data_IF_942081522391
#
_entry.id   IF_942081522391
#
_cell.length_a   1.000
_cell.length_b   1.000
_cell.length_c   1.000
_cell.angle_alpha   90.00
_cell.angle_beta   90.00
_cell.angle_gamma   90.00
#
_symmetry.space_group_name_H-M   'P 1'
#
loop_
_entity.id
_entity.type
_entity.pdbx_description
1 polymer ?
#
# COMPACT_ATOMS: atom_id res chain seq x y z
N UNK A 1 9.84 -18.83 -36.38
CA UNK A 1 8.46 -18.66 -35.07
C UNK A 1 7.92 -19.50 -34.26
N UNK A 2 8.02 -19.39 -33.01
CA UNK A 2 7.23 -20.20 -31.86
C UNK A 2 5.99 -20.58 -32.08
N UNK A 3 5.24 -21.64 -32.60
CA UNK A 3 4.14 -22.21 -32.47
C UNK A 3 2.91 -21.49 -31.36
N UNK A 4 2.76 -20.78 -31.53
CA UNK A 4 1.23 -19.65 -30.61
C UNK A 4 0.25 -20.66 -31.16
N UNK A 5 -0.07 -21.26 -29.94
CA UNK A 5 -1.52 -22.26 -29.86
C UNK A 5 -2.34 -21.25 -29.56
N UNK A 6 -3.75 -21.67 -29.83
CA UNK A 6 -4.83 -20.71 -29.72
C UNK A 6 -5.55 -21.03 -28.30
N UNK A 7 -4.44 -21.90 -27.32
CA UNK A 7 -4.50 -22.24 -26.01
C UNK A 7 -3.54 -21.56 -24.95
N UNK A 8 -2.43 -21.30 -25.72
CA UNK A 8 -1.57 -20.68 -24.71
C UNK A 8 -2.42 -18.92 -24.56
N UNK A 9 -3.11 -18.51 -26.00
CA UNK A 9 -3.01 -17.44 -26.09
C UNK A 9 -4.44 -17.07 -25.01
N UNK A 10 -5.42 -17.90 -25.25
CA UNK A 10 -6.63 -18.21 -24.35
C UNK A 10 -6.06 -18.08 -22.43
N UNK A 11 -5.04 -19.12 -22.39
CA UNK A 11 -4.64 -18.91 -20.96
C UNK A 11 -3.73 -17.49 -20.79
N UNK A 12 -3.05 -17.03 -21.42
CA UNK A 12 -2.44 -15.14 -20.91
C UNK A 12 -3.60 -14.38 -21.00
N UNK A 13 -4.59 -14.55 -21.62
CA UNK A 13 -5.61 -13.26 -21.54
C UNK A 13 -6.61 -14.29 -20.29
N UNK A 14 -6.67 -15.46 -20.10
CA UNK A 14 -7.14 -15.13 -18.44
C UNK A 14 -6.51 -14.77 -17.31
N UNK A 15 -5.49 -15.10 -17.41
CA UNK A 15 -4.22 -14.45 -16.32
C UNK A 15 -4.12 -13.48 -16.49
N UNK A 16 -3.78 -12.39 -17.55
CA UNK A 16 -4.01 -11.01 -17.75
C UNK A 16 -5.01 -9.69 -17.64
N UNK A 17 -6.19 -10.70 -18.93
CA UNK A 17 -7.56 -10.13 -18.79
C UNK A 17 -7.26 -9.06 -20.24
N UNK A 18 -5.71 -9.02 -21.00
CA UNK A 18 -5.91 -8.55 -22.22
C UNK A 18 -6.02 -8.61 -23.15
N UNK A 19 -6.50 -7.70 -24.41
CA UNK A 19 -6.81 -7.89 -25.87
C UNK A 19 -6.31 -9.00 -26.02
N UNK A 20 -7.52 -10.22 -26.65
CA UNK A 20 -6.36 -11.00 -27.52
C UNK A 20 -5.49 -10.96 -28.43
N UNK A 21 -5.59 -10.30 -28.88
CA UNK A 21 -4.43 -10.08 -30.04
C UNK A 21 -3.29 -9.27 -29.40
N UNK A 22 -3.22 -8.42 -28.55
CA UNK A 22 -2.02 -8.12 -27.42
C UNK A 22 -1.93 -9.34 -26.51
N UNK A 23 -2.10 -10.30 -26.40
CA UNK A 23 -1.70 -11.83 -25.94
C UNK A 23 -1.26 -12.56 -26.98
N UNK A 24 -1.43 -12.41 -27.88
CA UNK A 24 -1.26 -13.36 -29.27
C UNK A 24 0.61 -12.71 -29.81
N UNK A 25 0.17 -11.10 -29.55
CA UNK A 25 1.65 -10.23 -29.52
C UNK A 25 2.62 -10.80 -28.49
N UNK A 26 2.28 -10.87 -27.39
CA UNK A 26 3.68 -11.13 -26.41
C UNK A 26 3.94 -12.16 -26.71
N UNK A 27 3.06 -13.26 -26.74
CA UNK A 27 3.78 -14.84 -26.68
C UNK A 27 4.38 -14.52 -28.02
N UNK A 28 4.09 -14.13 -29.18
CA UNK A 28 5.20 -13.97 -30.32
C UNK A 28 6.57 -13.58 -30.13
N UNK A 29 6.42 -12.71 -29.07
CA UNK A 29 7.77 -11.77 -28.91
C UNK A 29 8.69 -12.59 -27.84
N UNK A 30 7.47 -13.14 -27.15
CA UNK A 30 8.82 -13.82 -25.95
C UNK A 30 8.78 -15.51 -26.01
N UNK A 31 8.89 -16.08 -27.69
CA UNK A 31 8.61 -17.25 -27.98
C UNK A 31 7.96 -18.45 -27.35
N UNK A 32 6.88 -17.57 -26.86
CA UNK A 32 5.72 -18.85 -26.01
C UNK A 32 5.98 -18.62 -24.63
N UNK A 33 6.75 -18.09 -23.83
CA UNK A 33 6.99 -17.81 -22.39
C UNK A 33 6.17 -16.93 -21.95
N UNK A 34 5.10 -17.92 -21.08
CA UNK A 34 3.86 -16.72 -20.30
C UNK A 34 4.44 -15.86 -19.74
N UNK A 35 5.30 -15.92 -18.63
CA UNK A 35 5.47 -15.68 -16.97
C UNK A 35 6.41 -13.99 -17.90
N UNK A 36 7.58 -14.28 -19.19
CA UNK A 36 7.59 -13.42 -20.13
C UNK A 36 6.77 -12.20 -21.18
N UNK A 37 5.66 -13.08 -21.35
CA UNK A 37 4.66 -12.19 -21.89
C UNK A 37 3.92 -11.50 -21.24
N UNK A 38 3.50 -11.84 -19.87
CA UNK A 38 3.05 -11.18 -18.56
C UNK A 38 3.57 -9.90 -18.46
N UNK A 39 5.44 -9.82 -18.53
CA UNK A 39 5.55 -8.97 -18.18
C UNK A 39 5.68 -7.31 -19.42
N UNK A 40 5.56 -8.21 -20.61
CA UNK A 40 5.71 -7.52 -21.22
C UNK A 40 4.49 -7.02 -21.97
N UNK A 41 3.29 -7.99 -21.74
CA UNK A 41 2.02 -6.79 -21.69
C UNK A 41 1.81 -5.81 -20.75
N UNK A 42 2.78 -5.83 -19.18
CA UNK A 42 2.66 -4.90 -18.31
C UNK A 42 3.30 -4.04 -18.48
N UNK A 43 4.16 -3.90 -19.48
CA UNK A 43 5.18 -2.22 -19.72
C UNK A 43 4.21 -2.10 -21.00
N UNK A 44 3.58 -2.73 -21.83
CA UNK A 44 2.99 -2.14 -23.25
C UNK A 44 1.40 -2.04 -21.94
N UNK A 45 1.35 -2.40 -21.46
CA UNK A 45 0.19 -1.50 -20.79
C UNK A 45 0.64 0.34 -20.40
N UNK A 46 1.99 0.05 -19.59
CA UNK A 46 1.99 1.72 -18.91
C UNK A 46 2.36 2.47 -20.45
N UNK A 47 2.54 2.31 -21.26
CA UNK A 47 2.89 3.16 -22.79
C UNK A 47 1.18 2.94 -23.39
N UNK A 48 0.20 2.28 -23.21
CA UNK A 48 -0.71 2.04 -23.61
C UNK A 48 -1.41 3.45 -22.98
N UNK A 49 -1.30 3.67 -21.24
CA UNK A 49 -2.02 4.54 -20.68
C UNK A 49 -1.02 5.70 -20.76
N UNK A 50 -0.12 6.22 -20.84
CA UNK A 50 0.42 7.15 -21.28
C UNK A 50 -0.08 7.99 -22.46
N UNK A 51 -0.09 7.02 -23.80
CA UNK A 51 -0.68 7.10 -24.79
C UNK A 51 -1.93 8.12 -24.94
N UNK A 52 -3.04 7.48 -23.73
CA UNK A 52 -4.39 8.06 -23.74
C UNK A 52 -4.58 8.86 -22.41
N UNK A 53 -3.33 9.50 -21.57
CA UNK A 53 -3.32 10.18 -20.23
C UNK A 53 -3.88 11.53 -20.29
N UNK A 54 -3.46 11.98 -22.24
CA UNK A 54 -4.39 13.36 -22.46
C UNK A 54 -5.88 13.69 -22.63
N UNK A 55 -6.22 12.14 -22.84
CA UNK A 55 -7.88 12.03 -23.48
C UNK A 55 -8.50 12.42 -22.24
N UNK A 56 -9.76 13.22 -22.07
CA UNK A 56 -10.66 13.29 -20.96
C UNK A 56 -11.63 12.43 -20.49
N UNK A 57 -11.12 12.23 -19.40
CA UNK A 57 -12.54 11.50 -18.57
C UNK A 57 -12.96 12.20 -17.54
N UNK A 58 -14.12 11.93 -17.86
CA UNK A 58 -14.88 12.94 -17.14
C UNK A 58 -16.57 12.05 -16.77
N UNK A 59 -16.24 10.61 -17.24
CA UNK A 59 -17.11 9.97 -16.33
C UNK A 59 -16.31 9.06 -15.21
N UNK A 60 -17.45 7.82 -14.61
CA UNK A 60 -16.32 7.43 -13.93
C UNK A 60 -17.62 6.72 -12.80
N UNK A 61 -16.80 6.77 -11.46
CA UNK A 61 -17.82 6.38 -10.14
C UNK A 61 -16.84 6.82 -9.43
N UNK A 62 -17.56 6.94 -8.21
CA UNK A 62 -17.15 7.38 -6.67
C UNK A 62 -17.35 6.14 -6.01
N UNK A 63 -16.34 5.61 -5.49
CA UNK A 63 -16.17 4.76 -4.52
C UNK A 63 -16.09 4.75 -3.25
N UNK A 64 -16.96 3.78 -2.69
CA UNK A 64 -16.75 4.03 -1.02
C UNK A 64 -16.31 2.43 -0.40
N UNK A 65 -15.46 2.34 0.69
CA UNK A 65 -15.32 1.64 1.28
C UNK A 65 -14.93 2.16 3.00
N UNK A 66 -15.79 0.80 3.41
CA UNK A 66 -15.76 1.06 5.56
C UNK A 66 -15.13 -0.32 5.81
N UNK A 67 -14.26 0.54 6.51
CA UNK A 67 -13.17 -1.16 7.18
C UNK A 67 -14.02 -1.58 8.39
N UNK A 68 -13.56 -3.09 8.55
CA UNK A 68 -14.02 -3.59 9.32
C UNK A 68 -13.92 -2.74 10.75
N UNK A 69 -15.51 -2.70 11.94
CA UNK A 69 -15.33 -1.91 13.05
C UNK A 69 -15.98 -0.50 12.63
N UNK A 70 -16.11 -0.11 11.07
CA UNK A 70 -16.54 1.27 11.16
C UNK A 70 -15.09 1.89 11.79
N UNK A 71 -14.43 2.24 11.81
CA UNK A 71 -12.98 2.75 12.63
C UNK A 71 -12.55 3.43 11.30
N UNK A 72 -12.02 3.02 9.98
CA UNK A 72 -11.49 3.51 8.82
C UNK A 72 -12.89 4.00 7.41
N UNK A 73 -13.26 4.59 7.12
CA UNK A 73 -14.01 5.26 6.02
C UNK A 73 -13.23 6.03 4.81
N UNK A 74 -13.33 5.45 3.36
CA UNK A 74 -12.60 5.74 2.27
C UNK A 74 -13.56 6.62 1.01
N UNK A 75 -13.94 7.51 0.55
CA UNK A 75 -14.42 7.99 -0.16
C UNK A 75 -13.33 8.04 -1.25
N UNK A 76 -13.30 7.58 -2.69
CA UNK A 76 -12.40 7.39 -3.92
C UNK A 76 -13.44 8.28 -5.21
N UNK A 77 -12.49 8.81 -5.70
CA UNK A 77 -13.19 9.44 -7.66
C UNK A 77 -12.35 8.74 -8.32
N UNK A 78 -12.60 7.73 -9.33
CA UNK A 78 -11.88 7.30 -10.66
C UNK A 78 -12.42 7.23 -11.59
N UNK A 79 -12.16 7.91 -12.28
CA UNK A 79 -13.26 8.55 -14.22
C UNK A 79 -12.55 7.44 -14.90
N UNK A 80 -13.30 7.64 -16.18
CA UNK A 80 -13.33 7.15 -17.15
C UNK A 80 -13.67 7.66 -18.25
N UNK A 81 -13.54 7.66 -19.53
CA UNK A 81 -14.14 8.06 -20.98
C UNK A 81 -15.31 8.49 -20.58
N UNK A 82 -16.04 7.26 -21.02
CA UNK A 82 -17.26 6.38 -21.07
C UNK A 82 -18.80 6.40 -19.69
N UNK A 83 -19.37 6.22 -19.83
CA UNK A 83 -20.28 5.43 -18.68
C UNK A 83 -20.51 4.27 -19.51
N UNK A 84 -20.25 3.77 -20.17
CA UNK A 84 -20.25 2.60 -20.46
C UNK A 84 -18.73 1.71 -19.68
N UNK A 85 -17.71 2.01 -19.74
CA UNK A 85 -16.57 1.26 -18.93
C UNK A 85 -17.60 1.92 -17.44
N UNK A 86 -17.55 2.93 -17.34
CA UNK A 86 -18.21 2.88 -15.61
C UNK A 86 -19.03 1.81 -15.25
N UNK A 87 -19.63 1.66 -16.34
CA UNK A 87 -20.74 0.43 -16.16
C UNK A 87 -20.15 -1.13 -15.44
N UNK A 88 -19.23 -1.11 -15.98
CA UNK A 88 -18.17 -2.54 -16.22
C UNK A 88 -17.85 -2.84 -14.90
N UNK A 89 -18.21 -4.19 -14.69
CA UNK A 89 -17.97 -5.33 -13.83
C UNK A 89 -16.39 -5.12 -13.41
N UNK A 90 -15.28 -4.88 -14.16
CA UNK A 90 -13.56 -4.93 -14.01
C UNK A 90 -13.56 -3.12 -13.34
N UNK A 91 -14.15 -2.73 -13.71
CA UNK A 91 -13.79 -1.01 -13.43
C UNK A 91 -14.54 -0.73 -12.08
N UNK A 92 -15.54 -1.60 -11.86
CA UNK A 92 -16.07 -1.07 -10.52
C UNK A 92 -15.28 -2.03 -9.48
N UNK A 93 -14.77 -2.90 -10.16
CA UNK A 93 -13.72 -4.17 -8.84
C UNK A 93 -12.41 -3.11 -9.67
N UNK A 94 -11.68 -2.58 -9.63
CA UNK A 94 -10.86 -1.63 -9.67
C UNK A 94 -11.03 -0.63 -8.94
N UNK A 95 -12.12 0.14 -8.86
CA UNK A 95 -12.69 1.75 -8.13
C UNK A 95 -12.73 0.40 -6.40
N UNK A 96 -13.46 -0.30 -6.37
CA UNK A 96 -13.43 -0.74 -4.81
C UNK A 96 -11.73 -1.17 -4.27
N UNK A 97 -11.26 -2.13 -5.03
CA UNK A 97 -9.80 -2.55 -4.29
C UNK A 97 -8.69 -1.37 -4.60
N UNK A 98 -9.24 -0.10 -4.87
CA UNK A 98 -8.45 1.37 -4.98
C UNK A 98 -8.89 1.49 -3.02
N UNK A 99 -10.12 1.81 -2.92
CA UNK A 99 -10.99 2.14 -1.78
C UNK A 99 -9.89 1.46 -0.78
N UNK A 100 -10.22 0.17 -1.20
CA UNK A 100 -9.57 -0.47 0.06
C UNK A 100 -8.05 -0.11 0.43
N UNK A 101 -7.23 -0.12 -0.84
CA UNK A 101 -6.09 0.20 -0.80
C UNK A 101 -5.74 0.99 -0.31
N UNK A 102 -6.62 2.38 -0.14
CA UNK A 102 -6.15 3.33 0.32
C UNK A 102 -6.71 3.54 1.81
N UNK A 103 -7.84 2.95 2.58
CA UNK A 103 -7.92 2.23 3.37
C UNK A 103 -7.02 1.85 4.79
N UNK A 104 -5.89 0.47 3.60
CA UNK A 104 -5.00 0.43 3.90
C UNK A 104 -3.41 0.53 4.34
N UNK A 105 -3.69 2.00 3.54
CA UNK A 105 -2.30 2.62 3.67
C UNK A 105 -2.60 4.18 3.69
N UNK A 106 -1.33 4.68 4.58
CA UNK A 106 -1.66 6.30 4.92
C UNK A 106 -1.22 7.38 4.12
N UNK A 107 -1.36 7.27 2.70
CA UNK A 107 -1.37 7.83 2.03
C UNK A 107 -2.64 9.64 2.00
N UNK A 108 -1.62 10.27 1.21
CA UNK A 108 -2.48 11.55 1.77
C UNK A 108 -2.35 11.76 0.12
N UNK A 109 -1.75 11.85 -0.60
CA UNK A 109 -1.81 12.22 -1.95
C UNK A 109 -2.29 11.38 -3.32
N UNK A 110 -2.63 11.43 -4.28
CA UNK A 110 -2.84 9.98 -5.38
C UNK A 110 -1.65 10.25 -6.27
N UNK A 111 -0.51 11.62 -6.43
CA UNK A 111 0.67 11.01 -7.15
C UNK A 111 1.83 12.35 -6.74
N UNK A 112 2.77 12.45 -6.70
CA UNK A 112 4.01 13.31 -6.71
C UNK A 112 3.91 14.65 -7.09
N UNK A 113 3.17 14.83 -8.32
CA UNK A 113 2.63 16.23 -8.75
C UNK A 113 1.33 17.13 -7.72
N UNK A 114 0.60 16.24 -6.76
CA UNK A 114 -0.22 16.69 -6.54
C UNK A 114 0.13 17.37 -4.61
N UNK A 115 1.14 17.11 -4.41
CA UNK A 115 2.22 17.57 -3.24
C UNK A 115 2.36 18.83 -3.19
N UNK A 116 1.94 20.08 -2.49
CA UNK A 116 1.91 21.18 -2.00
C UNK A 116 3.50 21.63 -1.99
N UNK A 117 4.37 22.38 -2.76
CA UNK A 117 5.70 22.62 -2.98
C UNK A 117 6.10 22.92 -1.11
N UNK A 118 5.46 23.54 -0.33
CA UNK A 118 5.20 23.95 0.98
C UNK A 118 5.61 22.85 1.73
N UNK A 119 5.04 21.00 1.51
CA UNK A 119 4.90 20.19 2.26
C UNK A 119 6.29 19.38 1.57
N UNK A 120 6.92 19.82 0.14
CA UNK A 120 8.01 18.78 -0.31
C UNK A 120 9.31 19.69 0.48
N UNK A 121 8.91 21.11 0.66
CA UNK A 121 10.40 21.91 1.12
C UNK A 121 10.42 21.42 2.74
N UNK A 122 8.99 21.48 3.55
CA UNK A 122 9.43 21.21 5.00
C UNK A 122 10.18 20.12 5.05
N UNK A 123 9.57 18.44 4.27
CA UNK A 123 10.03 17.21 4.14
C UNK A 123 11.38 17.32 4.03
N UNK A 124 12.21 18.41 2.72
CA UNK A 124 13.09 18.31 2.62
C UNK A 124 14.16 19.05 3.96
N UNK A 125 14.00 20.21 4.04
CA UNK A 125 14.64 20.74 5.44
C UNK A 125 14.27 19.77 6.43
N UNK A 126 13.30 19.23 6.89
CA UNK A 126 13.67 18.06 8.01
C UNK A 126 14.78 16.76 7.79
N UNK A 127 14.68 16.55 6.73
CA UNK A 127 15.77 15.58 6.60
C UNK A 127 16.93 16.36 5.92
N UNK A 128 17.16 17.23 5.93
CA UNK A 128 18.93 17.89 5.76
C UNK A 128 19.35 18.20 7.20
N UNK A 129 18.34 18.43 8.01
CA UNK A 129 18.52 19.05 9.44
C UNK A 129 18.62 17.69 11.11
N UNK A 130 19.01 16.25 9.90
CA UNK A 130 18.62 15.19 11.07
C UNK A 130 20.98 15.25 10.86
N UNK A 131 20.60 14.90 12.46
CA UNK A 131 22.10 14.49 13.01
C UNK A 131 23.23 13.40 12.48
N UNK A 132 22.41 12.51 11.97
CA UNK A 132 22.74 11.52 10.73
C UNK A 132 23.57 11.90 9.73
N UNK A 133 23.42 13.02 9.32
CA UNK A 133 23.79 13.68 8.35
C UNK A 133 25.25 14.27 8.94
N UNK A 134 25.57 15.16 10.11
CA UNK A 134 26.62 15.31 10.86
C UNK A 134 28.06 14.82 10.19
N UNK A 135 28.72 15.51 10.06
CA UNK A 135 30.35 15.53 9.56
C UNK A 135 30.49 14.97 8.11
N UNK A 136 29.41 14.47 6.79
CA UNK A 136 29.71 14.19 5.62
C UNK A 136 29.90 15.65 4.84
N UNK A 137 30.33 15.49 3.64
CA UNK A 137 30.62 16.55 2.86
C UNK A 137 29.08 16.75 2.25
N UNK A 138 28.99 18.20 1.78
CA UNK A 138 27.71 18.48 1.47
C UNK A 138 26.97 18.55 0.22
N UNK A 139 28.05 17.72 -0.62
CA UNK A 139 27.32 16.69 -1.65
C UNK A 139 26.97 15.60 -1.62
N UNK A 140 27.21 14.78 -0.69
CA UNK A 140 27.27 13.35 -0.41
C UNK A 140 25.67 13.61 0.71
N UNK A 141 25.19 14.84 1.55
CA UNK A 141 24.37 14.85 2.20
C UNK A 141 23.18 15.07 1.13
N UNK A 142 23.45 16.26 0.06
CA UNK A 142 22.02 16.15 -0.77
C UNK A 142 21.99 15.25 -1.50
N UNK A 143 22.92 14.38 -1.80
CA UNK A 143 22.45 12.92 -2.50
C UNK A 143 21.47 11.77 -1.57
N UNK A 144 21.97 12.35 -0.43
CA UNK A 144 21.23 11.39 0.92
C UNK A 144 19.96 11.94 1.22
N UNK A 145 19.90 13.02 1.01
CA UNK A 145 18.45 13.60 1.30
C UNK A 145 17.58 13.63 0.16
N UNK A 146 18.29 13.59 -1.02
CA UNK A 146 17.25 13.34 -2.28
C UNK A 146 16.34 12.10 -2.30
N UNK A 147 17.33 10.98 -2.31
CA UNK A 147 16.67 9.92 -1.92
C UNK A 147 15.83 9.53 -1.28
N UNK A 148 16.35 9.84 0.42
CA UNK A 148 14.78 10.00 1.43
C UNK A 148 13.75 10.69 0.86
N UNK A 149 13.68 12.08 0.50
CA UNK A 149 12.70 12.75 0.08
C UNK A 149 11.63 11.87 -1.18
N UNK A 150 12.38 11.85 -2.00
CA UNK A 150 11.71 10.97 -3.03
C UNK A 150 11.10 9.61 -2.75
N UNK A 151 11.65 8.55 -1.35
CA UNK A 151 11.50 7.90 -1.07
C UNK A 151 10.07 8.46 -0.61
N UNK A 152 10.17 9.23 0.68
CA UNK A 152 9.18 9.85 1.73
C UNK A 152 7.64 10.28 0.68
N UNK A 153 8.55 10.87 -0.68
CA UNK A 153 7.20 11.75 -1.33
C UNK A 153 6.35 10.48 -2.25
N UNK A 154 7.13 9.27 -2.11
CA UNK A 154 6.69 8.18 -2.59
C UNK A 154 5.35 7.87 -1.78
N UNK A 155 6.05 7.26 -0.54
CA UNK A 155 5.41 6.64 0.74
C UNK A 155 3.49 7.80 0.88
N UNK A 156 3.97 8.66 0.47
CA UNK A 156 2.70 9.77 0.46
C UNK A 156 1.55 9.39 -0.31
N UNK A 157 2.10 9.13 -1.48
CA UNK A 157 1.51 8.92 -2.76
C UNK A 157 1.00 7.02 -2.82
N UNK A 158 -0.08 7.33 -3.24
CA UNK A 158 -1.22 6.54 -3.64
C UNK A 158 -1.27 5.49 -4.85
N UNK A 159 -0.65 6.57 -5.91
CA UNK A 159 -0.76 5.83 -7.70
C UNK A 159 1.46 4.70 -6.58
N UNK A 160 2.14 5.30 -6.16
CA UNK A 160 3.25 4.69 -5.70
C UNK A 160 3.47 3.51 -5.09
N UNK A 161 2.52 3.39 -4.63
CA UNK A 161 2.59 1.82 -3.77
C UNK A 161 2.16 1.33 -3.83
N UNK A 162 2.72 -0.33 -3.30
CA UNK A 162 2.87 -1.55 -3.95
C UNK A 162 0.86 -1.69 -3.97
N UNK A 163 0.57 -2.83 -4.29
CA UNK A 163 -0.76 -3.08 -4.07
C UNK A 163 -1.21 -4.66 -3.40
N UNK A 164 -1.85 -4.01 -2.33
CA UNK A 164 -2.00 -5.32 -1.15
C UNK A 164 -2.29 -6.31 -1.81
N UNK A 165 -3.01 -6.46 -2.72
CA UNK A 165 -3.21 -8.08 -3.21
C UNK A 165 -2.35 -8.69 -3.88
N UNK A 166 -1.63 -7.81 -4.78
CA UNK A 166 0.17 -7.87 -5.75
C UNK A 166 1.17 -7.01 -5.61
N UNK A 167 1.60 -7.41 -4.53
CA UNK A 167 3.10 -7.01 -4.27
C UNK A 167 4.15 -6.95 -5.54
N UNK A 168 4.03 -7.11 -6.27
CA UNK A 168 4.76 -7.36 -7.46
C UNK A 168 4.31 -5.77 -8.29
N UNK A 169 3.39 -5.15 -8.26
CA UNK A 169 2.96 -4.54 -8.95
C UNK A 169 2.82 -2.92 -7.98
N UNK A 170 2.74 -1.84 -8.56
CA UNK A 170 2.01 -0.59 -7.92
C UNK A 170 0.86 -0.36 -8.38
N UNK A 171 -0.43 0.16 -7.58
CA UNK A 171 -0.83 1.45 -7.96
C UNK A 171 -1.47 2.00 -9.43
N UNK A 172 0.04 2.58 -9.71
CA UNK A 172 0.03 3.08 -10.92
C UNK A 172 0.10 1.94 -12.17
N UNK A 173 0.63 1.12 -11.84
CA UNK A 173 0.35 0.01 -13.32
C UNK A 173 -0.88 -1.00 -12.88
N UNK A 174 -1.34 -1.19 -12.25
CA UNK A 174 -2.73 -1.83 -11.75
C UNK A 174 -3.99 -0.92 -12.18
N UNK A 175 -4.07 0.42 -12.65
CA UNK A 175 -4.36 1.55 -13.05
C UNK A 175 -3.86 1.37 -14.56
N UNK A 176 -3.19 1.20 -15.31
CA UNK A 176 -2.37 0.88 -16.30
C UNK A 176 -2.33 -0.25 -17.41
N UNK A 177 -2.87 -1.48 -16.45
CA UNK A 177 -2.93 -2.25 -16.97
C UNK A 177 -4.31 -2.44 -17.29
N UNK A 178 -5.69 -1.49 -15.97
CA UNK A 178 -7.14 -1.65 -16.40
C UNK A 178 -7.24 -1.11 -17.79
N UNK A 179 -6.52 0.30 -18.11
CA UNK A 179 -6.29 1.51 -19.14
C UNK A 179 -6.06 0.90 -20.24
N UNK A 180 -5.13 -0.34 -20.29
CA UNK A 180 -4.98 -1.37 -21.26
C UNK A 180 -6.14 -2.08 -21.71
N UNK A 181 -6.41 -3.10 -20.86
CA UNK A 181 -7.38 -3.92 -21.26
C UNK A 181 -8.98 -3.55 -21.66
N UNK A 182 -9.28 -2.18 -21.26
CA UNK A 182 -10.56 -1.51 -21.10
C UNK A 182 -10.80 -0.32 -22.30
N UNK A 183 -9.44 0.04 -22.44
CA UNK A 183 -9.05 0.52 -23.76
C UNK A 183 -9.13 2.52 -23.58
N UNK A 184 -9.48 2.86 -22.80
CA UNK A 184 -10.06 3.60 -22.10
C UNK A 184 -9.03 4.68 -21.44
N UNK A 185 -8.68 5.77 -21.30
CA UNK A 185 -8.00 6.54 -20.07
C UNK A 185 -8.66 6.17 -19.00
N UNK A 186 -7.86 6.06 -18.22
CA UNK A 186 -8.95 5.52 -16.27
C UNK A 186 -7.33 6.31 -15.50
N UNK A 187 -8.59 7.09 -14.10
CA UNK A 187 -7.84 8.57 -13.48
C UNK A 187 -8.09 8.25 -12.31
N UNK A 188 -7.68 7.86 -11.14
CA UNK A 188 -8.08 8.67 -9.70
C UNK A 188 -8.11 9.74 -9.79
N UNK A 189 -8.91 10.23 -9.08
CA UNK A 189 -9.07 11.96 -9.61
C UNK A 189 -8.34 12.59 -8.05
N UNK A 190 -9.37 12.03 -7.26
CA UNK A 190 -8.98 12.24 -5.43
C UNK A 190 -9.36 11.04 -4.76
N UNK A 191 -9.15 11.28 -3.10
CA UNK A 191 -10.05 10.48 -2.57
C UNK A 191 -9.80 11.05 -0.98
N UNK A 192 -10.41 10.73 -0.29
CA UNK A 192 -10.72 11.18 1.11
C UNK A 192 -10.67 9.54 1.85
N UNK A 193 -9.79 9.92 2.82
CA UNK A 193 -9.70 8.95 4.05
C UNK A 193 -9.96 9.72 5.73
N UNK A 194 -11.08 9.27 6.22
CA UNK A 194 -11.50 9.00 7.84
C UNK A 194 -10.81 8.70 8.61
N UNK A 195 -10.23 8.32 9.63
CA UNK A 195 -9.85 7.87 10.73
C UNK A 195 -10.38 7.80 12.16
N UNK A 196 -11.07 7.27 12.89
CA UNK A 196 -11.84 7.79 13.99
C UNK A 196 -10.82 7.97 15.22
N UNK A 197 -10.99 8.97 15.16
CA UNK A 197 -10.10 9.36 16.76
C UNK A 197 -8.33 10.13 16.10
N UNK A 198 -8.61 10.54 14.81
CA UNK A 198 -7.34 11.49 14.16
C UNK A 198 -7.29 12.79 14.54
N UNK A 199 -5.70 12.65 15.10
CA UNK A 199 -5.93 14.51 15.38
C UNK A 199 -6.32 14.90 17.18
N UNK A 200 -7.07 13.50 17.75
CA UNK A 200 -7.41 13.66 18.79
C UNK A 200 -6.63 13.27 20.22
N UNK A 201 -5.74 13.81 20.99
CA UNK A 201 -5.16 13.70 21.82
C UNK A 201 -5.85 13.42 22.59
N UNK A 202 -5.84 12.22 23.04
CA UNK A 202 -6.53 11.18 24.44
C UNK A 202 -5.67 11.54 25.50
N UNK A 203 -6.07 12.19 26.73
CA UNK A 203 -5.34 12.11 28.19
C UNK A 203 -5.40 10.52 28.40
N UNK A 204 -4.50 10.03 28.18
CA UNK A 204 -4.63 8.62 28.85
C UNK A 204 -4.66 8.72 30.07
N UNK A 205 -5.58 8.94 31.18
CA UNK A 205 -6.12 8.62 32.33
C UNK A 205 -5.64 7.64 32.92
N UNK A 206 -4.62 7.23 33.55
CA UNK A 206 -3.82 6.03 34.23
C UNK A 206 -4.71 5.77 35.45
N UNK A 207 -6.45 5.23 35.53
CA UNK A 207 -7.00 4.76 35.63
C UNK A 207 -6.34 4.17 37.52
N UNK A 208 -5.62 3.60 37.13
CA UNK A 208 -4.88 2.81 38.48
C UNK A 208 -4.39 3.87 39.25
N UNK A 209 -3.30 5.09 38.76
CA UNK A 209 -2.86 5.61 39.55
C UNK A 209 -4.04 6.78 40.00
N UNK A 210 -5.07 6.91 39.59
CA UNK A 210 -6.37 7.84 39.64
C UNK A 210 -6.89 7.16 41.23
N UNK A 211 -6.87 5.99 41.07
CA UNK A 211 -7.91 4.99 41.81
C UNK A 211 -6.71 4.82 42.86
N UNK A 212 -5.51 4.78 42.96
CA UNK A 212 -4.55 4.53 44.05
C UNK A 212 -4.26 6.04 44.91
N UNK A 213 -4.18 6.70 44.17
CA UNK A 213 -3.97 8.25 44.73
C UNK A 213 -5.71 8.71 45.38
N UNK A 214 -6.45 8.55 44.96
CA UNK A 214 -8.55 8.25 46.25
C UNK A 214 -8.21 7.33 47.28
N UNK A 215 -7.58 6.23 47.28
CA UNK A 215 -7.73 5.45 47.72
C UNK A 215 -6.65 5.54 49.20
N UNK A 216 -5.61 7.05 48.78
CA UNK A 216 -4.32 6.89 49.47
C UNK A 216 -3.46 6.15 49.60
N UNK A 217 -3.15 4.85 48.72
CA UNK A 217 -2.45 3.84 48.39
C UNK A 217 -1.27 4.33 47.86
N UNK A 218 -0.04 4.63 48.01
CA UNK A 218 0.70 4.74 47.24
C UNK A 218 1.36 3.76 45.93
N UNK A 219 1.33 4.30 44.73
CA UNK A 219 1.67 3.87 43.47
C UNK A 219 2.95 2.86 43.92
N UNK A 220 2.76 1.54 43.58
CA UNK A 220 3.83 0.39 44.14
C UNK A 220 4.42 0.68 43.09
N UNK A 221 5.62 1.28 43.32
CA UNK A 221 6.83 1.38 42.15
C UNK A 221 7.38 -0.04 41.40
N UNK A 222 7.40 0.01 40.45
CA UNK A 222 7.85 -0.94 39.79
C UNK A 222 8.83 -2.01 39.68
N UNK A 223 9.10 -2.11 40.80
CA UNK A 223 10.45 -2.97 41.30
C UNK A 223 10.26 -3.78 41.60
N UNK A 224 9.05 -4.34 42.17
CA UNK A 224 8.99 -5.70 42.79
C UNK A 224 8.18 -6.77 41.80
N UNK A 225 6.84 -6.20 40.90
CA UNK A 225 6.51 -7.19 39.93
C UNK A 225 7.14 -7.42 38.89
N UNK A 226 8.81 -7.32 38.39
CA UNK A 226 9.28 -8.17 37.82
C UNK A 226 10.31 -8.95 38.68
N UNK A 227 10.68 -9.19 39.23
CA UNK A 227 11.19 -9.93 40.74
C UNK A 227 10.11 -11.27 40.63
N UNK A 228 9.11 -10.51 41.28
CA UNK A 228 8.16 -11.67 41.57
C UNK A 228 7.95 -12.61 40.26
N UNK A 229 7.68 -12.04 39.21
CA UNK A 229 7.08 -12.18 37.56
C UNK A 229 8.52 -13.60 36.85
N UNK A 230 9.99 -12.92 37.36
CA UNK A 230 10.93 -14.18 36.86
C UNK A 230 10.85 -15.28 37.78
N UNK A 231 10.59 -15.10 38.93
CA UNK A 231 10.71 -16.40 40.11
C UNK A 231 9.62 -17.26 39.92
N UNK A 232 8.51 -16.88 39.38
CA UNK A 232 7.21 -17.66 39.04
C UNK A 232 8.03 -18.62 37.73
N UNK A 233 8.61 -18.02 36.96
CA UNK A 233 8.69 -18.64 35.40
C UNK A 233 10.16 -19.70 35.68
N UNK A 234 10.84 -19.22 36.52
CA UNK A 234 12.09 -20.20 37.10
C UNK A 234 11.54 -21.19 37.67
N UNK A 235 10.83 -21.39 38.36
CA UNK A 235 9.83 -22.50 39.59
C UNK A 235 9.34 -23.72 38.19
N UNK A 236 8.70 -22.67 37.23
CA UNK A 236 7.75 -23.63 36.33
C UNK A 236 8.79 -24.39 35.40
N UNK A 237 9.93 -24.00 35.01
CA UNK A 237 11.65 -24.38 34.25
C UNK A 237 12.01 -25.67 34.50
N UNK A 238 11.35 -25.36 36.08
CA UNK A 238 12.49 -26.73 36.91
C UNK A 238 11.64 -28.03 37.10
N UNK A 239 10.07 -27.45 37.61
CA UNK A 239 9.37 -28.42 37.19
C UNK A 239 9.52 -29.53 36.11
N UNK A 240 9.14 -28.88 34.91
CA UNK A 240 9.10 -29.46 33.32
C UNK A 240 10.57 -30.07 32.89
N UNK A 241 11.48 -29.89 33.96
CA UNK A 241 12.74 -31.10 33.62
C UNK A 241 12.54 -31.94 34.46
N UNK A 242 12.11 -32.11 35.40
CA UNK A 242 11.91 -33.25 36.81
C UNK A 242 11.00 -34.20 35.66
N UNK A 243 10.01 -33.70 35.12
CA UNK A 243 9.27 -34.73 34.72
C UNK A 243 9.13 -35.32 33.11
N UNK A 244 10.23 -34.11 32.38
CA UNK A 244 10.30 -35.26 30.72
C UNK A 244 11.60 -36.22 31.36
N UNK A 245 12.20 -36.58 32.31
CA UNK A 245 13.51 -37.51 32.54
C UNK A 245 12.76 -39.14 33.48
N UNK A 246 11.61 -38.88 33.74
CA UNK A 246 10.90 -39.94 34.04
C UNK A 246 9.94 -40.81 32.65
N UNK A 247 10.13 -40.53 31.85
CA UNK A 247 9.42 -40.79 29.98
C UNK A 247 10.31 -41.43 29.52
N UNK A 248 11.51 -41.74 29.53
CA UNK A 248 12.30 -42.91 28.69
C UNK A 248 12.92 -43.58 29.63
N UNK A 249 12.23 -44.89 30.12
CA UNK A 249 12.58 -46.61 30.30
C UNK A 249 11.88 -47.50 29.55
#
# INVERSE_FOLDING_TARGET
>A
MADISAKMVKELREKTGAGMMDCKKALQETEGNIEKASEWLRKKGISSAEKKAGRVAAEGLVGQYIHIGGRIGVLVEVNCQTDFVARNEAFKALVQNIAMQIAASKVEYVKISDIPAAIADKEKEMEMGRDDLSGKPEAIKEKIVQGRIEKRLKEMCLLDQAYVKDQNITIEELVAQHVASLGENIQVRRFVRFELGEGIEKEETDFAAEVAAQMGIAPAGDSKATEAAEAVEAEVKNEKKKDGKKGKK
#
